data_IF_575883435336
#
_entry.id   IF_575883435336
#
_cell.length_a   1.000
_cell.length_b   1.000
_cell.length_c   1.000
_cell.angle_alpha   90.00
_cell.angle_beta   90.00
_cell.angle_gamma   90.00
#
_symmetry.space_group_name_H-M   'P 1'
#
loop_
_entity.id
_entity.type
_entity.pdbx_description
1 polymer ?
#
# COMPACT_ATOMS: atom_id res chain seq x y z
N UNK A 1 31.54 -4.92 0.69
CA UNK A 1 30.11 -5.49 -0.20
C UNK A 1 29.28 -6.02 0.66
N UNK A 2 28.50 -5.02 0.59
CA UNK A 2 27.29 -5.88 1.68
C UNK A 2 26.11 -5.73 0.58
N UNK A 3 26.04 -7.32 0.39
CA UNK A 3 25.01 -7.89 -0.36
C UNK A 3 23.74 -7.69 0.38
N UNK A 4 22.75 -7.16 -0.53
CA UNK A 4 21.10 -6.58 -0.39
C UNK A 4 20.71 -8.19 -0.73
N UNK A 5 19.74 -8.44 0.20
CA UNK A 5 19.02 -9.88 -0.20
C UNK A 5 17.61 -9.73 0.83
N UNK A 6 16.43 -9.50 0.84
CA UNK A 6 15.83 -9.37 1.74
C UNK A 6 14.87 -8.44 2.07
N UNK A 7 14.70 -7.50 1.01
CA UNK A 7 13.82 -5.42 1.39
C UNK A 7 12.98 -5.52 0.62
N UNK A 8 12.06 -6.26 -0.41
CA UNK A 8 11.20 -6.03 -1.37
C UNK A 8 9.93 -5.93 -0.94
N UNK A 9 8.64 -5.94 -1.82
CA UNK A 9 7.40 -5.78 -1.40
C UNK A 9 7.01 -7.45 -1.73
N UNK A 10 7.31 -8.13 -2.41
CA UNK A 10 6.94 -9.34 -3.21
C UNK A 10 7.08 -10.38 -1.79
N UNK A 11 7.08 -10.45 -0.73
CA UNK A 11 6.73 -11.12 0.16
C UNK A 11 5.67 -10.72 1.07
N UNK A 12 4.69 -9.97 0.59
CA UNK A 12 3.10 -9.73 0.48
C UNK A 12 2.37 -10.74 0.15
N UNK A 13 2.87 -10.64 -1.17
CA UNK A 13 2.16 -12.32 -1.80
C UNK A 13 1.73 -13.97 -0.83
N UNK A 14 2.60 -13.93 -0.10
CA UNK A 14 2.86 -15.32 0.53
C UNK A 14 2.35 -14.56 2.47
N UNK A 15 2.39 -13.45 2.61
CA UNK A 15 1.75 -13.04 4.01
C UNK A 15 0.22 -13.51 4.03
N UNK A 16 -0.19 -14.65 5.03
CA UNK A 16 -1.32 -15.10 5.16
C UNK A 16 -1.63 -14.02 6.48
N UNK A 17 -1.16 -12.66 6.73
CA UNK A 17 -1.37 -12.04 8.21
C UNK A 17 -1.31 -10.45 7.62
N UNK A 18 -1.94 -10.45 6.07
CA UNK A 18 -2.12 -9.08 5.43
C UNK A 18 -3.75 -8.75 5.59
N UNK A 19 -3.34 -8.26 6.78
CA UNK A 19 -4.99 -7.23 7.34
C UNK A 19 -4.40 -5.92 7.23
N UNK A 20 -3.22 -5.47 7.02
CA UNK A 20 -2.94 -3.89 7.26
C UNK A 20 -2.84 -3.15 6.15
N UNK A 21 -3.60 -2.32 5.42
CA UNK A 21 -3.64 -0.87 4.64
C UNK A 21 -1.83 -0.89 4.21
N UNK A 22 -1.61 -0.72 2.95
CA UNK A 22 -0.26 0.19 3.44
C UNK A 22 -0.16 1.00 2.44
N UNK A 23 0.15 2.69 2.44
CA UNK A 23 0.22 3.46 1.84
C UNK A 23 1.81 3.85 2.22
N UNK A 24 1.87 4.41 0.63
CA UNK A 24 3.45 5.16 0.52
C UNK A 24 3.12 6.22 0.38
N UNK A 25 4.17 7.47 0.48
CA UNK A 25 4.31 8.52 -0.06
C UNK A 25 5.70 9.22 -0.02
N UNK A 26 6.23 9.56 -1.23
CA UNK A 26 7.52 10.49 -1.74
C UNK A 26 7.43 11.52 -1.45
N UNK A 27 8.47 12.26 -0.77
CA UNK A 27 8.30 13.64 -0.51
C UNK A 27 8.20 14.41 0.27
N UNK A 28 7.53 13.71 1.14
CA UNK A 28 6.35 14.18 2.84
C UNK A 28 7.08 13.12 3.63
N UNK A 29 7.16 13.69 5.09
CA UNK A 29 7.97 13.02 6.23
C UNK A 29 6.29 12.31 6.46
N UNK A 30 6.75 11.20 7.58
CA UNK A 30 6.41 10.36 7.96
C UNK A 30 4.59 10.86 8.61
N UNK A 31 5.18 12.50 9.74
CA UNK A 31 4.00 13.31 10.33
C UNK A 31 2.43 13.43 9.38
N UNK A 32 4.04 14.19 8.29
CA UNK A 32 2.70 14.79 7.31
C UNK A 32 1.97 13.33 6.04
N UNK A 33 2.20 12.44 6.37
CA UNK A 33 1.87 11.11 5.92
C UNK A 33 0.56 11.31 6.23
N UNK A 34 0.50 10.87 7.52
CA UNK A 34 -0.53 10.64 9.04
C UNK A 34 -1.67 12.05 8.67
N UNK A 35 -1.01 13.10 8.63
CA UNK A 35 -2.48 14.26 8.46
C UNK A 35 -2.52 13.93 7.34
N UNK A 36 -2.18 13.86 6.01
CA UNK A 36 -3.37 13.56 5.13
C UNK A 36 -3.73 12.14 4.78
N UNK A 37 -3.69 11.61 5.67
CA UNK A 37 -4.53 10.35 5.97
C UNK A 37 -5.30 10.56 7.19
N UNK A 38 -6.13 11.83 7.56
CA UNK A 38 -6.90 12.31 8.32
C UNK A 38 -6.42 11.68 9.76
N UNK A 39 -5.13 12.18 9.80
CA UNK A 39 -4.65 11.81 11.80
C UNK A 39 -5.59 13.31 12.58
N UNK A 40 -6.23 12.58 13.69
CA UNK A 40 -6.39 13.70 14.09
C UNK A 40 -5.55 14.42 15.54
N UNK A 41 -5.87 16.15 15.07
CA UNK A 41 -4.83 16.58 15.92
C UNK A 41 -4.64 16.45 17.50
N UNK A 42 -3.53 16.43 18.24
CA UNK A 42 -3.17 15.90 20.01
C UNK A 42 -3.79 14.84 20.24
N UNK A 43 -4.28 13.49 19.47
CA UNK A 43 -4.26 12.15 20.01
C UNK A 43 -3.21 11.76 19.19
N UNK A 44 -2.10 11.15 20.43
CA UNK A 44 -1.01 10.66 19.79
C UNK A 44 -0.84 9.38 20.88
N UNK A 45 -1.41 8.11 20.67
CA UNK A 45 -1.30 7.03 21.94
C UNK A 45 0.47 6.98 22.05
N UNK A 46 1.14 7.27 21.08
CA UNK A 46 2.82 6.87 21.50
C UNK A 46 3.00 5.76 20.49
N UNK A 47 4.41 5.51 20.24
CA UNK A 47 5.17 4.35 19.39
C UNK A 47 4.53 2.76 19.62
N UNK A 48 3.65 2.52 18.90
CA UNK A 48 2.61 1.43 18.93
C UNK A 48 2.97 0.05 18.30
N UNK A 49 2.97 -1.29 19.05
CA UNK A 49 3.35 -2.21 17.62
C UNK A 49 1.55 -2.70 17.13
N UNK A 50 2.03 -4.17 15.88
CA UNK A 50 0.96 -4.59 15.36
C UNK A 50 -0.38 -4.48 16.20
N UNK A 51 0.14 -4.98 17.29
CA UNK A 51 -1.02 -6.00 17.89
C UNK A 51 -1.83 -4.83 18.85
N UNK A 52 -0.91 -3.78 19.70
CA UNK A 52 -1.15 -2.44 20.66
C UNK A 52 -2.09 -1.82 18.86
N UNK A 53 -2.10 -1.61 17.95
CA UNK A 53 -2.73 -0.72 17.02
C UNK A 53 -4.04 -1.21 17.00
N UNK A 54 -3.87 -2.57 16.84
CA UNK A 54 -5.32 -3.53 16.50
C UNK A 54 -6.36 -3.14 17.38
N UNK A 55 -5.70 -3.83 18.89
CA UNK A 55 -6.58 -3.35 20.31
C UNK A 55 -7.17 -1.82 20.22
N UNK A 56 -6.12 -0.41 19.70
CA UNK A 56 -6.80 0.29 19.94
C UNK A 56 -7.90 0.53 18.55
N UNK A 57 -8.00 0.10 17.50
CA UNK A 57 -9.32 0.36 16.95
C UNK A 57 -9.93 -0.12 17.81
N UNK A 58 -10.55 -1.11 18.34
CA UNK A 58 -11.25 -1.28 19.30
C UNK A 58 -12.14 -0.26 19.99
N UNK A 59 -11.00 0.57 20.80
CA UNK A 59 -11.49 1.55 21.49
C UNK A 59 -11.57 3.06 20.99
N UNK A 60 -11.26 3.18 19.56
CA UNK A 60 -12.21 4.32 19.00
C UNK A 60 -13.57 4.24 18.70
N UNK A 61 -13.31 5.77 17.89
CA UNK A 61 -15.14 5.62 17.52
C UNK A 61 -15.55 5.09 16.21
N UNK A 62 -16.67 4.67 16.01
CA UNK A 62 -16.91 4.15 14.92
C UNK A 62 -16.42 4.34 13.64
N UNK A 63 -15.41 4.04 12.60
CA UNK A 63 -15.64 4.77 11.19
C UNK A 63 -13.76 5.26 11.42
N UNK A 64 -12.99 5.26 12.59
CA UNK A 64 -12.05 5.14 13.00
C UNK A 64 -10.70 4.39 12.24
N UNK A 65 -9.58 5.00 11.94
CA UNK A 65 -8.63 3.95 11.99
C UNK A 65 -7.17 4.39 12.55
N UNK A 66 -6.23 3.53 12.85
CA UNK A 66 -4.69 3.88 13.55
C UNK A 66 -3.80 3.26 12.43
N UNK A 67 -3.43 4.82 11.78
CA UNK A 67 -1.76 4.69 11.18
C UNK A 67 -0.74 4.43 12.20
N UNK A 68 0.09 3.35 11.62
CA UNK A 68 1.40 3.27 12.22
C UNK A 68 2.49 4.10 11.48
N UNK A 69 2.99 4.81 11.23
CA UNK A 69 4.04 5.59 10.59
C UNK A 69 5.40 5.47 10.75
N UNK A 70 6.10 5.65 9.79
CA UNK A 70 7.73 5.43 9.67
C UNK A 70 8.26 6.15 8.17
N UNK A 71 9.46 5.38 7.67
CA UNK A 71 10.03 5.61 6.55
C UNK A 71 11.03 4.76 6.04
N UNK A 72 11.47 4.19 4.88
CA UNK A 72 11.87 3.68 4.81
C UNK A 72 12.43 3.67 2.86
N UNK A 73 13.61 3.08 2.51
CA UNK A 73 13.85 3.24 1.38
C UNK A 73 13.38 4.88 0.55
N UNK A 74 13.77 5.69 0.53
CA UNK A 74 12.76 7.02 0.66
C UNK A 74 11.44 7.67 0.13
N UNK A 75 10.69 6.70 1.12
CA UNK A 75 9.23 6.81 0.97
C UNK A 75 9.09 6.67 2.86
N UNK A 76 7.95 7.31 3.06
CA UNK A 76 7.36 7.41 4.19
C UNK A 76 6.23 6.52 3.90
N UNK A 77 5.86 6.00 5.11
CA UNK A 77 4.71 4.67 4.97
C UNK A 77 3.98 4.74 5.85
N UNK A 78 2.75 4.19 6.09
CA UNK A 78 1.38 4.21 7.06
C UNK A 78 1.66 2.81 7.10
N UNK A 79 0.93 1.74 8.14
CA UNK A 79 0.03 0.69 8.08
C UNK A 79 -0.72 1.37 8.70
N UNK A 80 -1.95 0.65 8.31
CA UNK A 80 -3.32 1.22 8.52
C UNK A 80 -4.07 0.19 9.31
N UNK A 81 -4.56 0.16 10.31
CA UNK A 81 -5.74 -0.36 10.92
C UNK A 81 -6.58 -0.19 11.40
N UNK A 82 -7.79 -1.11 11.07
CA UNK A 82 -9.12 -0.43 11.22
C UNK A 82 -9.84 -0.42 10.21
N UNK A 83 -10.50 1.00 9.90
CA UNK A 83 -10.94 1.32 8.11
C UNK A 83 -10.21 2.45 7.91
N UNK A 84 -9.16 1.97 7.06
CA UNK A 84 -8.12 2.49 6.66
C UNK A 84 -8.22 3.83 5.69
N UNK A 85 -8.03 4.66 5.96
CA UNK A 85 -8.16 6.01 4.90
C UNK A 85 -7.79 6.05 3.46
N UNK A 86 -6.24 5.06 3.53
CA UNK A 86 -5.39 5.56 2.28
C UNK A 86 -6.26 5.04 1.03
N UNK A 87 -6.97 4.09 0.80
CA UNK A 87 -7.74 4.45 -0.44
C UNK A 87 -8.51 5.42 -0.79
N UNK A 88 -9.12 5.93 0.49
CA UNK A 88 -10.22 7.25 -0.28
C UNK A 88 -9.39 8.75 0.31
N UNK A 89 -8.45 8.47 0.93
CA UNK A 89 -7.66 9.68 1.01
C UNK A 89 -6.26 9.93 -0.26
N UNK A 90 -5.83 8.71 -0.92
CA UNK A 90 -4.56 8.40 -2.13
C UNK A 90 -4.70 10.17 -2.32
N UNK A 91 -5.35 10.64 -3.23
CA UNK A 91 -5.31 11.66 -4.14
C UNK A 91 -4.97 12.40 -3.07
N UNK A 92 -5.57 13.12 -2.17
CA UNK A 92 -5.35 14.14 -0.83
C UNK A 92 -3.39 13.80 -0.43
N UNK A 93 -3.41 12.64 -0.51
CA UNK A 93 -1.96 12.51 -0.10
C UNK A 93 -0.99 12.99 -1.71
N UNK A 94 -1.12 12.36 -2.40
CA UNK A 94 -0.29 12.58 -3.73
C UNK A 94 -0.69 14.33 -4.32
N UNK A 95 -1.00 14.84 -3.37
CA UNK A 95 -0.61 16.48 -3.59
C UNK A 95 0.40 17.16 -3.17
N UNK A 96 0.76 18.24 -4.40
CA UNK A 96 1.74 19.13 -4.24
C UNK A 96 2.89 18.27 -4.64
N UNK A 97 3.20 17.66 -5.93
CA UNK A 97 4.60 17.22 -6.26
C UNK A 97 4.61 15.31 -5.62
N UNK A 98 3.75 15.03 -4.10
CA UNK A 98 3.71 13.34 -3.63
C UNK A 98 3.57 12.68 -5.11
N UNK A 99 4.36 11.54 -4.77
CA UNK A 99 4.19 10.21 -4.70
C UNK A 99 3.33 9.35 -3.89
N UNK A 100 2.24 8.87 -4.34
CA UNK A 100 1.66 8.22 -3.50
C UNK A 100 1.22 6.64 -4.12
N UNK A 101 1.49 5.45 -3.18
CA UNK A 101 0.85 4.36 -3.46
C UNK A 101 0.20 3.47 -2.15
N UNK A 102 -0.58 3.23 -2.65
CA UNK A 102 -1.56 2.19 -1.64
C UNK A 102 -1.83 0.92 -2.17
N UNK A 103 -1.57 0.47 -1.12
CA UNK A 103 -1.54 -1.46 -1.57
C UNK A 103 -2.94 -2.19 -0.31
N UNK A 104 -3.76 -2.57 -0.73
CA UNK A 104 -5.18 -3.04 0.27
C UNK A 104 -5.16 -4.54 0.15
N UNK A 105 -5.37 -5.04 1.28
CA UNK A 105 -5.14 -6.52 1.33
C UNK A 105 -7.14 -6.86 1.22
N UNK A 106 -7.89 -6.13 0.85
CA UNK A 106 -9.49 -6.34 0.87
C UNK A 106 -9.61 -7.80 1.79
N UNK A 107 -9.14 -8.23 2.62
CA UNK A 107 -9.84 -10.02 3.54
C UNK A 107 -11.11 -10.17 3.12
N UNK A 108 -12.23 -9.43 3.07
CA UNK A 108 -13.24 -9.59 2.92
C UNK A 108 -14.05 -9.46 1.62
N UNK A 109 -12.90 -8.78 0.81
CA UNK A 109 -13.84 -8.34 -0.39
C UNK A 109 -12.78 -8.81 -1.76
N UNK A 110 -11.91 -9.95 -1.61
CA UNK A 110 -10.51 -10.04 -2.77
C UNK A 110 -11.10 -10.11 -4.55
N UNK A 111 -10.10 -9.20 -4.87
CA UNK A 111 -8.89 -9.20 -4.76
C UNK A 111 -7.89 -8.02 -3.79
N UNK A 112 -7.47 -7.77 -3.44
CA UNK A 112 -5.98 -7.34 -2.79
C UNK A 112 -5.71 -6.03 -4.06
N UNK A 113 -5.93 -4.85 -3.71
CA UNK A 113 -5.53 -3.59 -4.66
C UNK A 113 -4.86 -2.84 -4.41
N UNK A 114 -4.32 -2.33 -5.38
CA UNK A 114 -3.33 -1.22 -5.76
C UNK A 114 -3.85 -0.45 -6.01
N UNK A 115 -3.08 0.63 -5.86
CA UNK A 115 -3.63 2.44 -6.64
C UNK A 115 -2.27 3.19 -6.54
N UNK A 116 -1.96 3.49 -7.58
CA UNK A 116 -0.81 4.80 -7.50
C UNK A 116 -1.70 6.29 -7.64
N UNK A 117 -1.22 6.44 -7.44
CA UNK A 117 -1.29 8.32 -7.39
C UNK A 117 -0.35 9.78 -7.31
N UNK A 118 -0.49 10.88 -7.78
CA UNK A 118 0.34 12.06 -8.21
C UNK A 118 -0.32 13.14 -8.65
N UNK A 119 -0.34 14.25 -8.12
CA UNK A 119 -0.56 15.44 -8.17
C UNK A 119 -2.05 15.85 -7.76
N UNK A 120 -2.54 15.18 -6.72
CA UNK A 120 -3.93 15.03 -6.63
C UNK A 120 -4.92 14.10 -7.01
N UNK A 121 -4.07 13.00 -8.48
CA UNK A 121 -4.93 12.36 -9.10
C UNK A 121 -4.80 10.54 -8.85
N UNK A 122 -5.67 9.92 -9.02
CA UNK A 122 -5.35 8.53 -9.38
C UNK A 122 -4.77 8.55 -10.86
N UNK A 123 -3.65 8.24 -11.08
CA UNK A 123 -2.97 7.93 -12.39
C UNK A 123 -3.49 6.71 -12.72
N UNK A 124 -3.26 5.70 -12.12
CA UNK A 124 -3.76 4.06 -12.16
C UNK A 124 -4.26 3.11 -10.98
N UNK A 125 -4.87 2.26 -10.91
CA UNK A 125 -5.17 1.26 -10.11
C UNK A 125 -5.88 -0.12 -10.45
N UNK A 126 -5.96 -1.33 -10.14
CA UNK A 126 -6.15 -2.08 -10.19
C UNK A 126 -5.99 -3.81 -8.95
N UNK A 127 -7.22 -4.61 -9.17
CA UNK A 127 -6.91 -5.70 -8.16
C UNK A 127 -5.86 -6.23 -8.40
N UNK A 128 -4.94 -7.10 -7.51
CA UNK A 128 -3.95 -8.59 -8.13
C UNK A 128 -5.04 -9.48 -9.28
N UNK A 129 -3.93 -9.79 -9.79
CA UNK A 129 -4.95 -11.14 -10.79
C UNK A 129 -5.80 -10.36 -11.53
N UNK A 130 -6.32 -8.69 -11.42
CA UNK A 130 -7.07 -8.60 -12.18
C UNK A 130 -6.55 -6.79 -13.18
N UNK A 131 -5.22 -7.40 -13.41
CA UNK A 131 -4.75 -5.91 -14.27
C UNK A 131 -5.41 -5.99 -15.55
N UNK A 132 -6.24 -6.35 -15.96
CA UNK A 132 -6.64 -6.08 -17.65
C UNK A 132 -7.68 -5.71 -17.06
N UNK A 133 -8.20 -5.02 -15.93
CA UNK A 133 -9.62 -4.30 -15.45
C UNK A 133 -9.25 -3.03 -14.43
N UNK A 134 -8.38 -2.45 -15.31
CA UNK A 134 -7.06 -1.31 -14.89
C UNK A 134 -7.73 0.02 -14.52
N UNK A 135 -7.76 0.86 -14.08
CA UNK A 135 -8.47 2.21 -13.95
C UNK A 135 -7.95 3.37 -13.53
N UNK A 136 -8.71 4.32 -13.11
CA UNK A 136 -7.60 5.78 -13.56
C UNK A 136 -7.82 6.94 -14.12
N UNK A 137 -7.09 7.73 -14.20
CA UNK A 137 -7.13 8.79 -15.16
C UNK A 137 -6.05 8.65 -16.34
N UNK A 138 -4.90 7.69 -16.31
CA UNK A 138 -4.30 7.14 -17.42
C UNK A 138 -3.89 5.44 -16.70
N UNK A 139 -5.04 4.71 -17.18
CA UNK A 139 -4.94 3.31 -16.97
C UNK A 139 -3.93 2.39 -17.21
N UNK A 140 -3.38 2.49 -18.45
CA UNK A 140 -2.46 2.24 -19.16
C UNK A 140 -0.93 2.54 -18.88
N UNK A 141 -0.61 3.51 -17.70
CA UNK A 141 0.86 3.52 -16.77
C UNK A 141 1.13 2.80 -16.70
N UNK A 142 1.07 1.65 -15.94
CA UNK A 142 1.81 0.18 -15.73
C UNK A 142 1.99 -0.75 -16.94
N UNK A 143 0.72 -0.74 -18.11
CA UNK A 143 0.90 -1.50 -19.10
C UNK A 143 2.14 -2.04 -20.08
N UNK A 144 3.43 -0.98 -19.98
CA UNK A 144 4.25 -1.55 -20.45
C UNK A 144 4.95 -2.72 -19.89
N UNK A 145 5.08 -2.01 -18.49
CA UNK A 145 6.00 -3.34 -17.40
C UNK A 145 5.13 -4.43 -16.85
N UNK A 146 3.98 -4.72 -17.24
CA UNK A 146 3.08 -5.78 -16.55
C UNK A 146 2.97 -6.46 -18.28
N UNK A 147 3.58 -6.19 -19.10
CA UNK A 147 3.34 -6.99 -20.21
C UNK A 147 5.36 -7.31 -20.31
N UNK A 148 6.17 -6.48 -20.03
CA UNK A 148 7.48 -7.04 -19.67
C UNK A 148 7.59 -8.13 -18.95
N UNK A 149 6.72 -8.38 -17.76
CA UNK A 149 6.44 -8.61 -16.74
C UNK A 149 5.90 -10.23 -17.31
N UNK A 150 5.37 -10.52 -18.48
CA UNK A 150 3.91 -11.54 -18.59
C UNK A 150 2.84 -11.64 -17.80
N UNK A 151 2.58 -10.83 -16.85
CA UNK A 151 1.87 -10.56 -16.48
C UNK A 151 0.49 -10.05 -17.10
N UNK A 152 0.53 -9.55 -18.42
CA UNK A 152 -0.44 -9.27 -19.25
C UNK A 152 -0.11 -9.07 -20.73
N UNK A 153 -1.05 -9.82 -21.68
CA UNK A 153 -0.52 -9.87 -23.22
C UNK A 153 -0.75 -8.57 -23.97
N UNK A 154 0.16 -8.21 -24.94
CA UNK A 154 0.24 -6.61 -25.28
C UNK A 154 -1.61 -5.61 -25.47
N UNK A 155 -2.12 -6.63 -25.82
CA UNK A 155 -3.21 -6.21 -26.01
C UNK A 155 -3.88 -6.11 -24.43
N UNK A 156 -3.19 -6.00 -23.34
CA UNK A 156 -3.71 -5.87 -22.31
C UNK A 156 -4.71 -6.73 -21.67
N UNK A 157 -5.00 -8.31 -21.73
CA UNK A 157 -5.51 -9.38 -21.55
C UNK A 157 -4.50 -10.36 -20.28
N UNK A 158 -4.87 -11.17 -19.63
CA UNK A 158 -3.95 -11.44 -18.90
C UNK A 158 -2.92 -12.86 -19.77
N UNK A 159 -2.02 -12.77 -19.49
CA UNK A 159 -0.91 -13.89 -20.42
C UNK A 159 -0.24 -14.83 -19.91
N UNK A 160 -0.64 -15.02 -18.50
CA UNK A 160 -0.73 -16.64 -17.39
C UNK A 160 -1.71 -17.64 -18.44
N UNK A 161 -1.20 -18.70 -17.74
CA UNK A 161 -1.84 -19.91 -18.10
C UNK A 161 -3.64 -19.80 -17.00
N UNK A 162 -4.83 -20.12 -17.37
CA UNK A 162 -5.53 -20.20 -16.47
C UNK A 162 -5.40 -20.66 -14.68
N UNK A 163 -4.58 -22.04 -14.98
CA UNK A 163 -4.47 -22.64 -13.72
C UNK A 163 -3.58 -22.30 -12.88
N UNK A 164 -2.86 -20.91 -13.04
CA UNK A 164 -1.79 -20.18 -12.14
C UNK A 164 -2.47 -20.00 -10.84
N UNK A 165 -1.22 -20.74 -9.89
CA UNK A 165 -1.56 -19.82 -8.27
C UNK A 165 -1.54 -18.23 -8.41
N UNK A 166 -2.40 -18.34 -7.61
CA UNK A 166 -2.93 -16.63 -7.27
C UNK A 166 -1.82 -15.97 -6.33
N UNK A 167 -0.86 -16.42 -5.69
CA UNK A 167 0.35 -16.29 -4.85
C UNK A 167 1.36 -15.74 -5.63
N UNK A 168 1.50 -16.90 -7.19
CA UNK A 168 2.73 -16.41 -8.00
C UNK A 168 2.47 -14.87 -9.15
N UNK A 169 1.08 -15.13 -9.25
CA UNK A 169 0.46 -14.13 -10.02
C UNK A 169 0.65 -12.41 -9.34
N UNK A 170 0.43 -13.19 -8.36
CA UNK A 170 0.12 -11.47 -6.97
C UNK A 170 2.09 -11.24 -7.07
N UNK A 171 2.99 -12.23 -6.47
CA UNK A 171 3.81 -11.85 -6.53
C UNK A 171 5.01 -11.11 -7.74
N UNK A 172 4.28 -11.69 -9.13
CA UNK A 172 4.65 -11.31 -10.43
C UNK A 172 4.35 -9.47 -10.62
N UNK A 173 3.18 -9.36 -10.07
CA UNK A 173 2.59 -7.90 -9.86
C UNK A 173 3.11 -6.85 -9.26
N UNK A 174 3.48 -7.53 -7.72
CA UNK A 174 4.22 -7.01 -6.75
C UNK A 174 6.10 -6.42 -7.27
N UNK A 175 6.69 -7.57 -8.10
CA UNK A 175 8.21 -7.15 -8.18
C UNK A 175 7.56 -6.31 -9.20
N UNK A 176 6.80 -5.95 -10.23
CA UNK A 176 6.46 -4.52 -11.46
C UNK A 176 6.70 -3.29 -10.13
N UNK A 177 5.86 -3.65 -9.23
CA UNK A 177 5.43 -2.50 -8.25
C UNK A 177 6.65 -1.99 -7.60
N UNK A 178 7.30 -3.07 -7.08
CA UNK A 178 8.79 -3.09 -6.45
C UNK A 178 9.48 -2.42 -7.19
N UNK A 179 10.02 -2.95 -8.79
CA UNK A 179 10.88 -2.25 -9.35
C UNK A 179 10.57 -0.82 -9.95
N UNK A 180 9.31 -0.44 -10.01
CA UNK A 180 8.74 0.64 -10.99
C UNK A 180 8.85 1.94 -9.91
N UNK A 181 8.25 1.57 -9.05
CA UNK A 181 8.32 2.37 -7.47
C UNK A 181 9.64 2.42 -6.93
N UNK A 182 10.36 1.70 -6.61
CA UNK A 182 11.37 1.76 -5.82
C UNK A 182 11.18 1.22 -4.50
N UNK A 183 9.96 0.17 -4.56
CA UNK A 183 9.52 0.13 -3.34
C UNK A 183 10.19 -1.00 -2.85
N UNK A 184 10.76 -0.62 -0.98
CA UNK A 184 11.39 -1.82 -0.40
C UNK A 184 10.14 -1.05 1.13
N UNK A 185 10.00 -2.77 2.00
CA UNK A 185 9.47 -2.47 2.99
C UNK A 185 10.25 -3.60 3.76
N UNK A 186 11.20 -4.00 4.66
CA UNK A 186 11.21 -5.02 5.84
C UNK A 186 9.79 -5.64 6.24
N UNK A 187 9.51 -6.75 6.28
CA UNK A 187 8.86 -7.53 7.08
C UNK A 187 8.46 -6.93 8.36
N UNK A 188 9.47 -6.95 9.39
CA UNK A 188 9.57 -6.63 10.79
C UNK A 188 9.35 -4.96 10.91
N UNK A 189 9.23 -4.05 9.77
CA UNK A 189 8.80 -2.49 10.05
C UNK A 189 7.31 -2.54 10.48
N UNK A 190 6.88 -3.79 9.58
CA UNK A 190 4.99 -3.84 9.81
C UNK A 190 4.99 -4.65 11.04
N UNK A 191 5.38 -5.78 10.88
CA UNK A 191 4.56 -6.99 12.14
C UNK A 191 5.25 -6.43 13.78
N UNK A 192 6.93 -5.80 13.79
CA UNK A 192 7.72 -6.18 15.06
C UNK A 192 7.99 -4.81 15.64
N UNK A 193 7.98 -3.86 14.86
CA UNK A 193 8.78 -2.58 15.27
C UNK A 193 7.37 -1.25 15.56
N UNK A 194 7.77 -1.01 16.95
CA UNK A 194 6.72 0.07 17.20
C UNK A 194 6.95 0.90 16.52
N UNK A 195 5.88 1.56 16.19
CA UNK A 195 6.26 2.98 15.46
C UNK A 195 5.48 4.29 15.93
N UNK A 196 5.37 5.07 15.88
CA UNK A 196 4.49 6.78 15.88
C UNK A 196 3.26 6.44 15.11
N UNK A 197 2.26 6.23 16.53
CA UNK A 197 0.88 5.80 15.56
C UNK A 197 0.15 7.15 16.34
N UNK A 198 -0.90 7.24 14.91
CA UNK A 198 -1.85 8.05 14.80
C UNK A 198 -3.09 7.57 14.63
N UNK A 199 -4.35 8.47 15.25
CA UNK A 199 -5.69 7.71 14.96
C UNK A 199 -6.12 9.02 14.50
N UNK A 200 -6.92 8.15 12.73
CA UNK A 200 -7.23 8.80 11.38
C UNK A 200 -8.53 8.55 11.34
N UNK A 201 -9.11 9.88 10.72
CA UNK A 201 -10.29 9.88 10.18
C UNK A 201 -10.90 9.88 8.90
N UNK A 202 -12.26 9.22 8.01
CA UNK A 202 -12.09 9.71 7.08
C UNK A 202 -13.33 10.50 6.50
N UNK A 203 -13.92 11.56 7.88
CA UNK A 203 -14.38 12.53 7.78
C UNK A 203 -13.72 13.40 6.89
#
# INVERSE_FOLDING_TARGET
>A
MTGGSGGGIQWLADWDGWYAGLTFARGIAPGELALRLGALPGIRPGPLGATDAWSMVTETMDGDGVARVGSWGGWSFAVEHGMPAGAERLAEVSRSGVEAVHLDPQPDHPPRQFAYARDGEIVCCFGLGEEGWRGGHRPDFLLPELVAAGVLAPDGTHAGPEDEPCADRDRRTLAVLEHRFALSLPRHLIEDTPLPAFVTCTQ
#
